data_IF_649115814139
#
_entry.id   IF_649115814139
#
_cell.length_a   1.000
_cell.length_b   1.000
_cell.length_c   1.000
_cell.angle_alpha   90.00
_cell.angle_beta   90.00
_cell.angle_gamma   90.00
#
_symmetry.space_group_name_H-M   'P 1'
#
loop_
_entity.id
_entity.type
_entity.pdbx_description
1 polymer ?
#
# COMPACT_ATOMS: atom_id res chain seq x y z
N UNK A 1 -9.40 -31.90 6.17
CA UNK A 1 -8.30 -30.76 6.32
C UNK A 1 -7.97 -29.84 5.52
N UNK A 2 -9.57 -28.51 5.54
CA UNK A 2 -8.60 -27.60 4.71
C UNK A 2 -7.58 -26.93 4.73
N UNK A 3 -6.64 -26.33 3.89
CA UNK A 3 -5.17 -25.96 4.83
C UNK A 3 -4.86 -24.72 4.14
N UNK A 4 -6.17 -24.13 4.36
CA UNK A 4 -5.42 -22.45 4.28
C UNK A 4 -7.28 -21.86 4.52
N UNK A 5 -7.63 -20.85 5.32
CA UNK A 5 -8.95 -20.45 5.79
C UNK A 5 -8.40 -18.80 4.84
N UNK A 6 -9.39 -19.15 4.12
CA UNK A 6 -9.22 -18.02 3.19
C UNK A 6 -9.97 -17.00 3.65
N UNK A 7 -10.48 -15.96 4.08
CA UNK A 7 -11.37 -15.00 4.35
C UNK A 7 -11.09 -13.85 2.84
N UNK A 8 -12.09 -13.16 2.83
CA UNK A 8 -12.48 -12.28 1.76
C UNK A 8 -13.69 -11.64 2.30
N UNK A 9 -13.05 -10.27 1.73
CA UNK A 9 -14.15 -8.97 1.84
C UNK A 9 -14.22 -8.72 0.03
N UNK A 10 -14.99 -7.70 0.16
CA UNK A 10 -15.85 -6.87 -1.41
C UNK A 10 -15.89 -5.60 -0.90
N UNK A 11 -15.41 -5.10 -2.07
CA UNK A 11 -14.91 -3.36 -2.46
C UNK A 11 -16.28 -3.16 -3.44
N UNK A 12 -17.47 -2.23 -3.11
CA UNK A 12 -17.68 -1.59 -4.53
C UNK A 12 -17.29 -0.28 -5.26
N UNK A 13 -16.37 -0.36 -6.26
CA UNK A 13 -15.93 0.69 -6.90
C UNK A 13 -16.75 1.94 -7.47
N UNK A 14 -16.93 3.07 -6.99
CA UNK A 14 -17.87 3.93 -7.58
C UNK A 14 -17.02 3.99 -9.36
N UNK A 15 -17.76 4.78 -9.73
CA UNK A 15 -17.45 5.56 -11.09
C UNK A 15 -16.02 6.14 -11.11
N UNK A 16 -14.88 5.40 -11.81
CA UNK A 16 -13.34 6.75 -11.81
C UNK A 16 -12.77 6.32 -11.01
N UNK A 17 -12.78 5.32 -9.58
CA UNK A 17 -12.43 4.73 -8.34
C UNK A 17 -11.45 3.22 -8.64
N UNK A 18 -10.43 3.69 -8.15
CA UNK A 18 -9.42 2.21 -8.60
C UNK A 18 -8.95 2.46 -6.88
N UNK A 19 -9.33 1.06 -6.55
CA UNK A 19 -8.67 0.39 -5.21
C UNK A 19 -7.59 -0.94 -5.33
N UNK A 20 -6.48 -0.46 -3.87
CA UNK A 20 -5.37 -1.70 -3.80
C UNK A 20 -5.93 -1.25 -2.29
N UNK A 21 -5.64 -2.63 -2.30
CA UNK A 21 -5.79 -3.00 -0.23
C UNK A 21 -4.48 -3.75 -0.23
N UNK A 22 -3.97 -3.93 1.41
CA UNK A 22 -2.65 -4.56 1.76
C UNK A 22 -3.64 -4.95 2.95
N UNK A 23 -1.92 -6.29 3.12
CA UNK A 23 -2.28 -6.42 4.73
C UNK A 23 -1.07 -5.90 4.86
N UNK A 24 -1.04 -5.46 6.84
CA UNK A 24 -0.10 -5.02 7.19
C UNK A 24 0.41 -6.21 8.23
N UNK A 25 1.85 -6.17 7.97
CA UNK A 25 2.55 -7.20 8.93
C UNK A 25 3.15 -6.35 9.91
N UNK A 26 2.92 -6.91 11.37
CA UNK A 26 3.77 -5.69 11.79
C UNK A 26 5.11 -6.77 12.72
N UNK A 27 6.20 -6.11 12.40
CA UNK A 27 7.40 -7.45 13.28
C UNK A 27 7.49 -7.22 14.36
N UNK A 28 7.89 -7.86 15.08
CA UNK A 28 7.77 -7.80 17.08
C UNK A 28 8.77 -6.87 17.65
N UNK A 29 8.35 -6.45 18.54
CA UNK A 29 9.17 -5.51 19.29
C UNK A 29 10.59 -5.48 19.36
N UNK A 30 10.68 -6.47 19.48
CA UNK A 30 11.95 -7.10 19.44
C UNK A 30 13.27 -7.17 18.60
N UNK A 31 12.91 -7.36 17.25
CA UNK A 31 13.21 -7.08 15.72
C UNK A 31 13.77 -5.38 15.51
N UNK A 32 13.05 -4.85 15.58
CA UNK A 32 12.49 -3.46 15.46
C UNK A 32 13.90 -2.26 14.97
N UNK A 33 14.94 -3.28 15.77
CA UNK A 33 16.48 -2.60 15.93
C UNK A 33 16.93 -3.22 14.07
N UNK A 34 16.58 -4.09 13.96
CA UNK A 34 17.35 -4.74 12.36
C UNK A 34 16.39 -4.98 10.95
N UNK A 35 15.00 -5.40 11.34
CA UNK A 35 14.19 -5.15 10.53
C UNK A 35 12.82 -3.97 10.45
N UNK A 36 12.47 -3.88 8.83
CA UNK A 36 11.19 -2.91 9.01
C UNK A 36 10.16 -3.41 10.11
N UNK A 37 9.57 -2.02 10.25
CA UNK A 37 9.01 -2.29 11.76
C UNK A 37 7.48 -2.51 11.18
N UNK A 38 7.11 -2.79 9.83
CA UNK A 38 5.75 -3.13 9.58
C UNK A 38 6.21 -3.34 8.03
N UNK A 39 5.41 -4.05 7.10
CA UNK A 39 5.07 -4.38 5.91
C UNK A 39 4.10 -4.39 5.06
N UNK A 40 3.79 -3.79 4.05
CA UNK A 40 2.67 -4.06 3.34
C UNK A 40 2.57 -5.28 2.22
N UNK A 41 2.00 -6.38 2.29
CA UNK A 41 1.47 -6.85 1.59
C UNK A 41 0.37 -7.12 0.81
N UNK A 42 0.81 -6.67 -0.96
CA UNK A 42 -0.77 -6.10 -1.45
C UNK A 42 -1.62 -7.72 -1.60
N UNK A 43 -2.73 -7.25 -1.35
CA UNK A 43 -3.90 -8.46 -1.38
C UNK A 43 -4.04 -8.45 -3.26
N UNK A 44 -3.89 -9.50 -3.44
CA UNK A 44 -4.98 -10.38 -4.59
C UNK A 44 -5.84 -9.96 -4.37
N UNK A 45 -6.88 -9.66 -5.84
CA UNK A 45 -8.12 -9.32 -6.20
C UNK A 45 -9.24 -10.07 -7.16
N UNK A 46 -9.91 -10.40 -7.02
CA UNK A 46 -10.94 -10.71 -8.52
C UNK A 46 -11.86 -9.85 -8.50
N UNK A 47 -11.87 -9.25 -10.13
CA UNK A 47 -12.79 -7.70 -10.78
C UNK A 47 -14.31 -8.76 -11.21
N UNK A 48 -15.47 -7.91 -10.61
CA UNK A 48 -16.67 -8.52 -11.14
C UNK A 48 -17.58 -7.24 -11.23
N UNK A 49 -18.80 -7.37 -12.50
CA UNK A 49 -19.40 -6.21 -12.90
C UNK A 49 -20.62 -6.69 -12.23
N UNK A 50 -21.62 -5.79 -11.67
CA UNK A 50 -23.14 -5.96 -12.03
C UNK A 50 -23.55 -4.81 -11.46
N UNK A 51 -24.50 -4.44 -12.34
CA UNK A 51 -25.72 -3.88 -12.84
C UNK A 51 -24.44 -2.36 -13.06
N UNK A 52 -23.84 -2.60 -13.86
CA UNK A 52 -22.64 -1.21 -14.13
C UNK A 52 -21.26 -0.65 -13.17
N UNK A 53 -21.86 -1.70 -12.17
CA UNK A 53 -21.08 -1.49 -10.36
C UNK A 53 -19.78 -2.42 -10.91
N UNK A 54 -18.61 -1.79 -10.55
CA UNK A 54 -17.89 -2.43 -10.82
C UNK A 54 -17.19 -3.11 -8.85
N UNK A 55 -16.70 -4.52 -8.76
CA UNK A 55 -16.74 -5.07 -7.35
C UNK A 55 -15.24 -5.42 -7.64
N UNK A 56 -14.51 -5.59 -6.50
CA UNK A 56 -13.30 -6.38 -6.07
C UNK A 56 -13.10 -6.61 -5.01
N UNK A 57 -13.28 -7.92 -4.79
CA UNK A 57 -13.11 -9.27 -3.79
C UNK A 57 -11.85 -10.02 -3.54
N UNK A 58 -11.26 -8.93 -2.60
CA UNK A 58 -10.03 -9.30 -1.73
C UNK A 58 -9.82 -10.24 -1.22
N UNK A 59 -8.60 -11.40 -1.73
CA UNK A 59 -8.73 -12.52 -0.46
C UNK A 59 -7.69 -12.31 0.27
N UNK A 60 -7.32 -13.07 1.85
CA UNK A 60 -6.85 -12.82 2.64
C UNK A 60 -6.71 -14.28 2.76
N UNK A 61 -4.87 -14.61 2.47
CA UNK A 61 -4.62 -15.55 3.43
C UNK A 61 -4.62 -15.99 4.82
N UNK A 62 -5.10 -16.16 5.65
CA UNK A 62 -5.06 -15.73 6.85
C UNK A 62 -4.55 -17.21 7.61
N UNK A 63 -3.62 -17.52 7.80
CA UNK A 63 -3.38 -17.88 9.52
C UNK A 63 -3.74 -17.65 10.62
N UNK A 64 -3.91 -16.25 10.94
CA UNK A 64 -4.25 -15.34 12.07
C UNK A 64 -5.85 -14.90 12.06
N UNK A 65 -6.34 -14.93 13.28
CA UNK A 65 -8.05 -14.57 13.52
C UNK A 65 -8.39 -13.18 13.42
N UNK A 66 -7.02 -12.32 13.48
CA UNK A 66 -7.37 -10.82 12.93
C UNK A 66 -6.84 -9.79 11.90
N UNK A 67 -6.39 -9.08 10.87
CA UNK A 67 -5.31 -9.00 9.88
C UNK A 67 -5.98 -7.68 9.52
N UNK A 68 -4.89 -6.71 10.69
CA UNK A 68 -4.63 -5.54 9.83
C UNK A 68 -4.59 -5.17 8.24
N UNK A 69 -5.76 -4.27 7.77
CA UNK A 69 -5.66 -3.59 6.65
C UNK A 69 -5.14 -1.82 5.89
N UNK A 70 -4.87 -2.08 5.53
CA UNK A 70 -4.53 -0.82 4.61
C UNK A 70 -5.39 -0.83 3.32
N UNK A 71 -6.76 0.12 3.14
CA UNK A 71 -6.88 0.04 1.92
C UNK A 71 -6.87 1.78 1.32
N UNK A 72 -6.46 1.61 -0.27
CA UNK A 72 -6.58 2.67 -0.98
C UNK A 72 -7.14 3.02 -1.64
N UNK A 73 -7.73 3.95 -1.61
CA UNK A 73 -9.35 4.11 -2.91
C UNK A 73 -8.47 5.77 -3.83
N UNK A 74 -8.41 5.23 -5.05
CA UNK A 74 -7.18 6.54 -5.95
C UNK A 74 -8.98 6.59 -7.02
N UNK A 75 -9.17 8.32 -6.89
CA UNK A 75 -9.70 8.91 -8.15
C UNK A 75 -8.59 9.45 -8.86
N UNK A 76 -9.14 10.48 -9.55
CA UNK A 76 -8.55 11.13 -10.76
C UNK A 76 -7.40 12.26 -10.23
N UNK A 77 -8.01 12.83 -9.08
CA UNK A 77 -7.41 14.11 -8.28
C UNK A 77 -7.07 13.86 -6.75
N UNK A 78 -7.84 12.82 -5.99
CA UNK A 78 -7.38 12.71 -4.78
C UNK A 78 -7.71 10.82 -4.48
N UNK A 79 -7.20 10.84 -3.21
CA UNK A 79 -7.16 9.44 -2.80
C UNK A 79 -7.57 9.42 -1.30
N UNK A 80 -8.12 8.59 -1.32
CA UNK A 80 -8.45 8.06 0.35
C UNK A 80 -7.72 6.70 0.77
N UNK A 81 -7.03 6.76 2.23
CA UNK A 81 -6.61 5.22 2.37
C UNK A 81 -7.12 5.61 4.11
N UNK A 82 -7.90 4.46 3.76
CA UNK A 82 -8.77 4.12 4.97
C UNK A 82 -7.82 2.59 6.02
N UNK A 83 -7.43 2.66 7.53
CA UNK A 83 -6.88 1.73 8.24
C UNK A 83 -7.99 0.64 8.63
N UNK A 84 -7.84 -0.30 9.06
CA UNK A 84 -8.48 -0.66 10.12
C UNK A 84 -8.24 -2.53 10.06
N UNK A 85 -9.28 -3.02 10.49
CA UNK A 85 -9.43 -4.90 10.57
C UNK A 85 -10.09 -5.72 10.12
N UNK A 86 -9.93 -7.05 9.66
CA UNK A 86 -10.46 -8.12 9.36
C UNK A 86 -11.68 -8.74 10.10
N UNK A 87 -12.50 -8.89 10.80
CA UNK A 87 -12.97 -9.20 11.73
C UNK A 87 -13.96 -10.11 11.02
N UNK A 88 -13.70 -11.62 11.13
CA UNK A 88 -14.35 -12.65 10.50
C UNK A 88 -14.41 -12.35 8.39
N UNK A 89 -14.99 -12.34 7.90
CA UNK A 89 -15.60 -11.28 6.50
C UNK A 89 -15.75 -10.09 6.73
N UNK A 90 -15.96 -9.29 7.59
CA UNK A 90 -16.06 -8.26 7.88
C UNK A 90 -14.84 -7.07 8.02
N UNK A 91 -14.65 -5.78 7.00
CA UNK A 91 -13.57 -4.91 7.31
C UNK A 91 -14.24 -3.63 8.64
N UNK A 92 -13.63 -3.62 9.37
CA UNK A 92 -14.00 -2.47 10.36
C UNK A 92 -12.80 -1.79 10.40
N UNK A 93 -13.29 -0.59 9.99
CA UNK A 93 -12.42 1.01 10.43
C UNK A 93 -11.25 1.31 11.29
N UNK A 94 -10.68 1.97 11.76
CA UNK A 94 -10.19 2.05 12.61
C UNK A 94 -9.56 3.57 12.31
N UNK A 95 -9.70 4.68 13.16
CA UNK A 95 -9.75 6.01 13.13
C UNK A 95 -10.57 6.66 11.82
N UNK A 96 -9.80 7.89 11.38
CA UNK A 96 -10.26 8.43 10.26
C UNK A 96 -9.32 8.36 8.98
N UNK A 97 -10.28 8.47 7.76
CA UNK A 97 -10.01 8.38 6.87
C UNK A 97 -8.74 9.67 6.55
N UNK A 98 -7.75 9.15 5.87
CA UNK A 98 -6.72 10.34 5.12
C UNK A 98 -6.90 10.27 3.77
N UNK A 99 -7.66 11.61 3.69
CA UNK A 99 -7.00 12.19 2.02
C UNK A 99 -6.03 12.55 1.89
N UNK A 100 -5.63 12.22 0.21
CA UNK A 100 -4.58 12.82 -0.08
C UNK A 100 -4.97 13.46 -1.33
N UNK A 101 -3.76 14.58 -2.08
CA UNK A 101 -4.49 14.98 -3.29
C UNK A 101 -3.09 14.79 -3.87
N UNK A 102 -3.64 14.82 -5.20
CA UNK A 102 -2.09 14.53 -6.21
C UNK A 102 -1.52 15.67 -7.22
N UNK A 103 -0.17 15.92 -6.64
CA UNK A 103 0.63 16.65 -7.55
C UNK A 103 1.25 16.50 -8.20
N UNK A 104 1.55 16.78 -9.83
CA UNK A 104 2.30 16.00 -10.56
C UNK A 104 3.74 15.82 -10.47
N UNK A 105 4.61 14.99 -10.80
CA UNK A 105 6.43 14.94 -10.40
C UNK A 105 7.16 16.01 -11.16
N UNK A 106 6.38 16.58 -12.66
CA UNK A 106 6.89 17.34 -14.23
C UNK A 106 5.59 17.75 -14.89
N UNK A 107 5.79 18.50 -15.20
CA UNK A 107 5.09 19.30 -16.50
C UNK A 107 5.40 18.90 -17.73
N UNK A 108 6.39 18.25 -17.53
CA UNK A 108 7.48 17.81 -19.02
C UNK A 108 7.31 16.36 -19.22
N UNK A 109 6.81 15.66 -20.37
CA UNK A 109 6.80 14.48 -21.41
C UNK A 109 8.37 14.11 -20.95
N UNK A 110 8.57 12.39 -20.38
CA UNK A 110 10.11 12.22 -20.51
C UNK A 110 10.12 10.58 -20.31
N UNK A 111 11.79 10.59 -20.39
CA UNK A 111 11.63 8.62 -20.54
C UNK A 111 12.02 8.83 -18.88
N UNK A 112 12.00 7.45 -18.26
CA UNK A 112 11.78 7.06 -16.59
C UNK A 112 13.06 7.87 -15.69
N UNK A 113 13.06 8.40 -15.02
CA UNK A 113 14.28 9.16 -14.03
C UNK A 113 14.00 8.11 -12.94
N UNK A 114 15.78 7.77 -12.59
CA UNK A 114 16.27 7.34 -11.12
C UNK A 114 16.28 8.55 -10.34
N UNK A 115 15.14 8.02 -9.14
CA UNK A 115 14.91 8.72 -8.05
C UNK A 115 15.74 7.88 -6.78
N UNK A 116 16.96 8.27 -6.52
CA UNK A 116 18.02 7.63 -5.58
C UNK A 116 17.41 8.45 -3.96
N UNK A 117 17.24 7.57 -2.66
CA UNK A 117 17.10 7.80 -1.62
C UNK A 117 17.80 6.93 -0.97
N UNK A 118 18.08 7.66 0.57
CA UNK A 118 18.25 7.11 1.17
C UNK A 118 17.43 6.00 1.91
N UNK A 119 17.79 4.85 1.72
CA UNK A 119 16.90 3.41 2.17
C UNK A 119 16.75 3.25 4.09
N UNK A 120 15.76 3.32 4.60
CA UNK A 120 15.37 3.11 5.67
C UNK A 120 14.59 2.16 5.88
N UNK A 121 14.97 0.43 6.10
CA UNK A 121 14.35 -0.15 6.29
C UNK A 121 13.14 0.04 7.10
N UNK A 122 13.44 0.41 8.59
CA UNK A 122 12.61 1.32 9.70
C UNK A 122 11.26 1.59 8.95
N UNK A 123 11.72 2.55 8.33
CA UNK A 123 10.69 3.63 7.32
C UNK A 123 10.66 3.55 6.13
N UNK A 124 9.91 2.46 5.43
CA UNK A 124 10.18 2.13 4.52
C UNK A 124 9.06 2.84 3.63
N UNK A 125 9.21 3.64 2.43
CA UNK A 125 8.26 4.35 1.10
C UNK A 125 7.98 3.08 0.06
N UNK A 126 6.60 3.33 0.35
CA UNK A 126 5.86 2.30 -0.81
C UNK A 126 5.32 3.48 -1.70
N UNK A 127 5.38 2.79 -3.25
CA UNK A 127 5.34 3.94 -4.19
C UNK A 127 3.89 3.66 -4.97
N UNK A 128 3.19 4.08 -5.29
CA UNK A 128 1.83 3.20 -5.67
C UNK A 128 1.49 4.55 -7.02
N UNK A 129 1.58 3.88 -8.51
CA UNK A 129 0.91 4.46 -9.77
C UNK A 129 -0.49 4.37 -9.52
N UNK A 130 -1.08 5.84 -9.28
CA UNK A 130 -2.84 6.25 -9.32
C UNK A 130 -3.07 5.32 -10.56
N UNK A 131 -2.41 5.81 -11.58
CA UNK A 131 -3.50 5.31 -13.22
C UNK A 131 -3.87 3.91 -13.05
N UNK A 132 -2.18 3.03 -12.68
CA UNK A 132 -2.73 1.39 -12.36
C UNK A 132 -3.15 0.90 -11.16
N UNK A 133 -3.16 1.75 -10.33
CA UNK A 133 -3.06 1.20 -9.21
C UNK A 133 -2.57 -0.26 -8.60
N UNK A 134 -1.05 0.07 -8.86
CA UNK A 134 -0.07 -1.11 -8.62
C UNK A 134 1.04 0.12 -7.91
N UNK A 135 1.61 -0.97 -6.95
CA UNK A 135 2.78 -0.42 -6.46
C UNK A 135 4.38 -1.08 -7.56
N UNK A 136 5.25 0.30 -6.88
CA UNK A 136 6.36 -0.14 -7.84
C UNK A 136 7.51 0.15 -6.97
N UNK A 137 8.09 -1.26 -6.86
CA UNK A 137 9.26 -1.68 -5.78
C UNK A 137 10.70 -1.05 -6.29
N UNK A 138 11.18 -0.48 -5.21
CA UNK A 138 12.54 0.05 -4.90
C UNK A 138 13.48 -0.90 -5.47
N UNK A 139 14.76 -0.44 -6.47
CA UNK A 139 15.86 -1.48 -6.23
C UNK A 139 16.47 -1.34 -5.14
N UNK A 140 16.69 -1.59 -4.29
CA UNK A 140 17.73 -1.52 -2.79
C UNK A 140 19.24 -1.87 -3.12
N UNK A 141 20.28 -1.12 -2.58
CA UNK A 141 21.92 -1.94 -2.89
C UNK A 141 22.64 -1.06 -1.48
N UNK A 142 23.56 -1.44 -1.26
CA UNK A 142 24.64 -1.15 -0.35
C UNK A 142 25.69 -0.77 -0.74
N UNK A 143 26.15 0.49 -0.82
CA UNK A 143 27.14 1.22 -1.10
C UNK A 143 28.76 0.72 -0.57
N UNK A 144 29.82 1.40 -1.06
CA UNK A 144 30.80 1.26 -0.47
C UNK A 144 31.19 1.35 0.90
N UNK A 145 30.15 2.74 1.37
CA UNK A 145 30.31 2.88 2.91
C UNK A 145 29.17 2.02 3.76
N UNK A 146 28.47 0.87 3.31
CA UNK A 146 27.87 0.21 3.62
C UNK A 146 26.39 1.07 4.36
N UNK A 147 25.95 2.07 3.53
CA UNK A 147 24.95 2.71 3.69
C UNK A 147 23.88 2.10 2.10
N UNK A 148 22.26 1.81 2.95
CA UNK A 148 21.63 1.01 2.04
C UNK A 148 20.77 2.45 1.23
N UNK A 149 21.19 2.18 -0.19
CA UNK A 149 20.53 2.98 -1.07
C UNK A 149 19.47 2.44 -1.85
N UNK A 150 18.10 3.33 -1.69
CA UNK A 150 16.89 2.77 -2.30
C UNK A 150 17.26 3.64 -3.96
N UNK A 151 16.25 3.24 -4.79
CA UNK A 151 16.33 3.52 -6.45
C UNK A 151 14.84 3.69 -6.50
N UNK A 152 14.28 4.68 -7.36
CA UNK A 152 12.95 4.14 -7.72
C UNK A 152 12.76 5.12 -8.88
N UNK A 153 12.85 3.91 -10.51
CA UNK A 153 12.97 4.20 -11.69
C UNK A 153 11.00 4.82 -12.40
N UNK A 154 11.14 6.06 -12.26
CA UNK A 154 9.51 6.70 -12.25
C UNK A 154 9.46 7.65 -13.42
N UNK A 155 8.43 7.14 -14.15
CA UNK A 155 8.49 7.79 -15.14
C UNK A 155 7.99 9.86 -14.97
N UNK A 156 8.69 10.33 -15.21
CA UNK A 156 8.09 11.61 -15.23
C UNK A 156 6.23 12.26 -15.74
N UNK A 157 5.70 13.22 -15.33
CA UNK A 157 4.67 13.62 -15.62
C UNK A 157 3.20 12.55 -15.44
N UNK A 158 3.94 11.40 -14.89
CA UNK A 158 2.73 10.49 -14.13
C UNK A 158 2.47 11.08 -12.53
N UNK A 159 1.64 10.45 -12.08
CA UNK A 159 1.35 10.84 -10.64
C UNK A 159 1.19 9.76 -9.74
N UNK A 160 2.22 9.85 -8.36
CA UNK A 160 2.20 8.75 -7.71
C UNK A 160 2.29 8.83 -6.16
N UNK A 161 1.61 8.20 -5.53
CA UNK A 161 1.36 7.88 -4.17
C UNK A 161 2.13 7.48 -3.10
N UNK A 162 2.65 8.63 -2.58
CA UNK A 162 3.83 7.77 -1.59
C UNK A 162 3.80 7.45 -0.49
N UNK A 163 3.66 6.81 0.33
CA UNK A 163 3.23 6.49 1.45
C UNK A 163 4.42 6.14 2.20
N UNK A 164 4.75 6.70 3.27
CA UNK A 164 6.06 6.88 4.51
C UNK A 164 5.10 5.80 5.31
N UNK A 165 5.74 4.19 5.66
CA UNK A 165 5.56 4.06 6.89
C UNK A 165 6.30 4.06 7.86
N UNK A 166 5.39 4.45 9.39
CA UNK A 166 6.32 4.95 10.66
C UNK A 166 5.53 4.46 11.48
N UNK A 167 6.11 3.67 13.14
CA UNK A 167 5.22 3.73 13.92
C UNK A 167 5.37 5.26 14.80
N UNK A 168 4.18 5.97 15.19
CA UNK A 168 4.51 7.07 15.63
C UNK A 168 4.38 6.56 16.92
N UNK A 169 5.40 6.93 17.68
CA UNK A 169 5.16 6.55 19.57
C UNK A 169 3.84 7.42 19.81
N UNK A 170 2.76 6.90 20.58
CA UNK A 170 2.19 7.45 21.36
C UNK A 170 2.72 8.29 22.07
N UNK A 171 2.38 9.24 22.94
CA UNK A 171 2.69 10.47 23.15
C UNK A 171 1.93 9.94 24.51
N UNK A 172 2.52 9.02 25.61
CA UNK A 172 1.94 9.51 26.77
C UNK A 172 1.85 10.64 27.72
#
# INVERSE_FOLDING_TARGET
MNLFDVKEFTIEEPVGVKTIAFAITYTKPEEWLTSPICKLDRLEYIESEKDGRKRKTFSIMADEAETNLLIVSLAKSRGVIMYGKMEGSKFTQIGENMQCEYSGTSNVVGEPMDYRFAYNPKRPIVIIDIETATQIEPEIRIDANKNMIGNYRLVPYKKYLALELAIRPVKK
#
